data_IF_848016277806
#
_entry.id   IF_848016277806
#
_cell.length_a   1.000
_cell.length_b   1.000
_cell.length_c   1.000
_cell.angle_alpha   90.00
_cell.angle_beta   90.00
_cell.angle_gamma   90.00
#
_symmetry.space_group_name_H-M   'P 1'
#
loop_
_entity.id
_entity.type
_entity.pdbx_description
1 polymer ?
#
# COMPACT_ATOMS: atom_id res chain seq x y z
N UNK A 1 6.40 26.54 -39.74
CA UNK A 1 7.97 26.31 -38.63
C UNK A 1 7.73 27.05 -37.11
N UNK A 2 7.26 28.21 -37.61
CA UNK A 2 6.90 29.14 -36.49
C UNK A 2 5.83 28.54 -35.33
N UNK A 3 4.95 28.10 -35.98
CA UNK A 3 3.48 27.86 -35.11
C UNK A 3 3.95 26.12 -34.78
N UNK A 4 4.99 25.78 -34.50
CA UNK A 4 5.15 24.07 -33.96
C UNK A 4 6.01 24.75 -32.88
N UNK A 5 6.82 25.64 -32.68
CA UNK A 5 8.00 25.68 -31.91
C UNK A 5 7.17 26.64 -30.47
N UNK A 6 5.67 27.39 -30.73
CA UNK A 6 4.69 27.97 -30.11
C UNK A 6 4.11 27.06 -29.14
N UNK A 7 3.94 25.79 -29.90
CA UNK A 7 2.93 24.70 -29.31
C UNK A 7 3.93 24.08 -27.87
N UNK A 8 5.19 24.31 -28.25
CA UNK A 8 5.80 23.44 -27.34
C UNK A 8 6.20 24.01 -26.37
N UNK A 9 6.76 24.82 -26.65
CA UNK A 9 6.81 26.20 -25.42
C UNK A 9 5.38 26.27 -24.29
N UNK A 10 4.49 26.62 -24.94
CA UNK A 10 2.92 26.37 -24.12
C UNK A 10 2.85 25.00 -23.25
N UNK A 11 3.37 24.24 -23.58
CA UNK A 11 3.48 22.53 -22.97
C UNK A 11 4.26 23.44 -21.57
N UNK A 12 5.25 23.43 -22.16
CA UNK A 12 6.50 23.65 -20.73
C UNK A 12 6.20 24.60 -19.80
N UNK A 13 5.22 25.67 -20.53
CA UNK A 13 5.04 27.13 -19.13
C UNK A 13 3.66 26.41 -18.39
N UNK A 14 2.77 25.56 -19.35
CA UNK A 14 1.84 25.10 -18.04
C UNK A 14 2.24 23.98 -16.85
N UNK A 15 3.36 23.54 -17.01
CA UNK A 15 4.19 22.78 -16.27
C UNK A 15 4.56 23.19 -15.18
N UNK A 16 5.29 24.65 -15.02
CA UNK A 16 5.63 24.94 -14.17
C UNK A 16 4.59 25.64 -12.97
N UNK A 17 3.53 25.61 -13.05
CA UNK A 17 2.45 26.27 -11.96
C UNK A 17 1.59 25.14 -11.20
N UNK A 18 1.85 23.89 -11.81
CA UNK A 18 1.70 22.32 -10.98
C UNK A 18 2.80 22.75 -10.10
N UNK A 19 2.17 23.10 -8.67
CA UNK A 19 2.82 23.50 -7.33
C UNK A 19 3.41 21.57 -7.04
N UNK A 20 4.80 21.91 -7.17
CA UNK A 20 5.56 20.74 -6.31
C UNK A 20 4.89 20.42 -5.15
N UNK A 21 4.23 19.31 -5.18
CA UNK A 21 3.23 18.97 -3.62
C UNK A 21 4.78 18.77 -2.56
N UNK A 22 5.10 19.29 -1.81
CA UNK A 22 6.10 18.74 -1.06
C UNK A 22 5.60 17.48 -0.15
N UNK A 23 6.38 16.24 -0.16
CA UNK A 23 5.84 15.15 -0.26
C UNK A 23 5.36 15.57 1.48
N UNK A 24 4.98 14.26 1.66
CA UNK A 24 4.65 14.24 3.29
C UNK A 24 5.33 14.36 4.03
N UNK A 25 4.90 15.53 5.32
CA UNK A 25 5.95 16.23 6.32
C UNK A 25 6.66 15.30 7.31
N UNK A 26 7.91 15.08 6.63
CA UNK A 26 8.39 14.49 7.62
C UNK A 26 8.83 14.99 8.82
N UNK A 27 8.11 14.12 9.92
CA UNK A 27 8.67 14.93 11.28
C UNK A 27 9.05 14.15 12.22
N UNK A 28 9.97 14.85 13.12
CA UNK A 28 10.29 14.36 14.69
C UNK A 28 9.28 13.53 15.62
N UNK A 29 9.75 11.93 16.26
CA UNK A 29 8.17 11.56 16.66
C UNK A 29 8.11 12.22 17.85
N UNK A 30 8.74 13.26 18.41
CA UNK A 30 8.46 14.11 19.81
C UNK A 30 7.74 15.57 18.81
N UNK A 31 7.21 15.66 17.66
CA UNK A 31 6.53 16.37 16.86
C UNK A 31 5.10 15.42 16.66
N UNK A 32 5.01 14.64 16.66
CA UNK A 32 3.75 13.47 15.97
C UNK A 32 3.39 12.96 17.39
N UNK A 33 3.84 12.62 18.20
CA UNK A 33 2.97 12.00 19.42
C UNK A 33 3.99 12.37 20.79
N UNK A 34 3.14 12.91 21.90
CA UNK A 34 3.34 13.03 22.59
C UNK A 34 4.12 12.42 23.83
N UNK A 35 3.86 11.25 23.98
CA UNK A 35 4.48 10.47 24.98
C UNK A 35 4.05 8.66 23.96
N UNK A 36 4.79 7.89 25.05
CA UNK A 36 4.46 5.99 24.43
C UNK A 36 3.22 5.37 24.31
N UNK A 37 2.19 6.32 25.44
CA UNK A 37 0.90 6.29 25.09
C UNK A 37 0.14 6.45 23.95
N UNK A 38 0.67 7.82 23.43
CA UNK A 38 0.18 8.10 22.35
C UNK A 38 0.85 7.97 20.48
N UNK A 39 2.07 7.18 21.09
CA UNK A 39 2.91 6.58 20.04
C UNK A 39 1.99 4.94 19.72
N UNK A 40 1.90 4.27 21.02
CA UNK A 40 1.16 2.88 20.95
C UNK A 40 -0.69 2.93 20.34
N UNK A 41 -0.89 3.96 20.49
CA UNK A 41 -2.45 3.92 20.52
C UNK A 41 -2.80 4.86 19.10
N UNK A 42 -2.18 5.41 18.59
CA UNK A 42 -2.10 6.18 17.22
C UNK A 42 -1.37 5.80 16.14
N UNK A 43 0.32 5.07 16.32
CA UNK A 43 0.48 5.04 14.73
C UNK A 43 0.07 4.07 13.96
N UNK A 44 -0.11 2.64 14.30
CA UNK A 44 -0.62 1.35 13.75
C UNK A 44 -2.53 1.84 13.59
N UNK A 45 -2.99 3.05 14.06
CA UNK A 45 -4.21 3.33 14.01
C UNK A 45 -4.89 2.24 15.62
N UNK A 46 -5.98 1.73 15.29
CA UNK A 46 -6.57 1.17 16.13
C UNK A 46 -5.70 -0.24 16.95
N UNK A 47 -4.69 -0.49 16.41
CA UNK A 47 -4.00 -2.42 16.37
C UNK A 47 -3.58 -2.21 17.83
N UNK A 48 -3.31 -1.58 18.46
CA UNK A 48 -2.68 -1.55 20.09
C UNK A 48 -3.55 -0.63 20.59
N UNK A 49 -3.33 -0.89 22.03
CA UNK A 49 -3.58 -0.38 23.36
C UNK A 49 -2.53 -0.08 24.50
N UNK A 50 -2.28 0.74 25.19
CA UNK A 50 -1.60 1.00 26.01
C UNK A 50 -1.90 0.21 27.19
N UNK A 51 -1.14 -0.49 28.13
CA UNK A 51 -1.55 -1.23 29.41
C UNK A 51 -0.44 -1.32 30.52
N UNK A 52 -1.31 -0.50 31.52
CA UNK A 52 -0.61 0.04 32.28
C UNK A 52 -0.27 -1.24 33.12
N UNK A 53 -1.41 -2.13 33.41
CA UNK A 53 -1.03 -3.52 34.24
C UNK A 53 -0.11 -4.54 33.34
N UNK A 54 0.75 -4.43 33.59
CA UNK A 54 1.59 -5.11 32.91
C UNK A 54 1.48 -6.89 32.73
N UNK A 55 1.53 -7.43 34.02
CA UNK A 55 0.66 -8.78 34.11
C UNK A 55 -0.28 -8.78 33.33
N UNK A 56 -1.07 -8.11 32.70
CA UNK A 56 -2.44 -8.69 31.47
C UNK A 56 -1.93 -7.64 29.70
N UNK A 57 -0.19 -7.71 29.79
CA UNK A 57 0.10 -7.29 28.76
C UNK A 57 0.98 -7.82 28.02
N UNK A 58 0.91 -7.54 26.62
CA UNK A 58 2.01 -8.53 25.85
C UNK A 58 3.01 -7.61 25.22
N UNK A 59 4.64 -8.24 25.41
CA UNK A 59 6.01 -7.30 25.00
C UNK A 59 5.66 -7.81 23.53
N UNK A 60 6.68 -7.11 22.43
CA UNK A 60 6.70 -7.12 21.22
C UNK A 60 8.21 -8.16 21.01
N UNK A 61 8.93 -7.95 22.08
CA UNK A 61 9.71 -8.63 22.32
C UNK A 61 9.89 -9.82 23.76
N UNK A 62 10.71 -10.80 23.43
CA UNK A 62 11.69 -11.44 24.81
C UNK A 62 13.04 -11.92 24.73
N UNK A 63 13.43 -12.50 25.83
CA UNK A 63 14.78 -12.84 26.01
C UNK A 63 14.33 -14.47 26.60
N UNK A 64 13.49 -15.03 26.64
CA UNK A 64 13.49 -15.53 27.61
C UNK A 64 13.25 -17.17 26.90
N UNK A 65 13.23 -18.66 27.18
CA UNK A 65 13.30 -19.17 26.62
C UNK A 65 12.07 -19.99 25.89
N UNK A 66 10.89 -19.50 26.39
CA UNK A 66 9.50 -19.37 25.94
C UNK A 66 8.67 -17.95 25.96
N UNK A 67 8.36 -17.63 24.97
CA UNK A 67 6.92 -16.98 24.90
C UNK A 67 5.98 -16.27 26.17
N UNK A 68 6.32 -15.35 26.66
CA UNK A 68 5.58 -14.75 27.96
C UNK A 68 4.03 -14.50 26.86
N UNK A 69 3.76 -14.09 26.18
CA UNK A 69 2.29 -14.17 25.31
C UNK A 69 1.57 -14.84 25.74
N UNK A 70 2.40 -16.29 25.86
CA UNK A 70 0.94 -17.23 26.03
C UNK A 70 0.62 -17.23 27.01
N UNK A 71 1.23 -16.75 28.35
CA UNK A 71 0.50 -17.29 29.40
C UNK A 71 0.13 -15.97 29.89
N UNK A 72 0.47 -14.77 28.93
CA UNK A 72 -0.34 -13.37 29.21
C UNK A 72 -1.80 -13.65 28.35
N UNK A 73 -2.07 -14.37 27.30
CA UNK A 73 -3.04 -14.80 26.58
C UNK A 73 -4.09 -15.55 27.33
N UNK A 74 -3.08 -16.83 27.82
CA UNK A 74 -4.29 -17.66 28.73
C UNK A 74 -4.74 -17.00 30.39
N UNK A 75 -4.02 -16.00 30.96
CA UNK A 75 -4.36 -15.58 31.71
C UNK A 75 -6.13 -14.12 31.97
N UNK A 76 -6.01 -14.24 30.16
CA UNK A 76 -6.93 -13.26 29.42
C UNK A 76 -7.84 -14.02 28.97
N UNK A 77 -7.95 -14.97 29.37
CA UNK A 77 -9.22 -16.06 28.55
C UNK A 77 -9.11 -15.93 27.06
N UNK A 78 -8.16 -15.28 26.37
CA UNK A 78 -7.71 -15.35 24.55
C UNK A 78 -7.58 -16.51 24.45
N UNK A 79 -6.50 -17.40 24.99
CA UNK A 79 -6.29 -18.26 24.31
C UNK A 79 -6.63 -19.95 25.63
N UNK A 80 -6.63 -20.62 25.05
CA UNK A 80 -7.53 -22.23 25.86
C UNK A 80 -5.89 -22.81 26.37
N UNK A 81 -6.15 -23.91 27.25
CA UNK A 81 -4.94 -24.21 27.41
C UNK A 81 -4.35 -25.13 26.40
N UNK A 82 -5.26 -25.47 25.78
CA UNK A 82 -4.13 -26.54 24.60
C UNK A 82 -3.16 -25.79 23.38
N UNK A 83 -3.26 -23.96 23.69
CA UNK A 83 -1.82 -23.57 23.29
C UNK A 83 -3.60 -23.06 21.18
N UNK A 84 -2.23 -22.43 20.76
CA UNK A 84 -2.72 -22.20 19.37
C UNK A 84 -2.74 -23.32 18.87
N UNK A 85 -3.85 -23.80 18.11
CA UNK A 85 -4.29 -24.12 16.71
C UNK A 85 -3.94 -23.24 15.40
N UNK A 86 -4.15 -22.18 15.31
CA UNK A 86 -4.17 -21.72 14.17
C UNK A 86 -3.03 -20.56 13.97
N UNK A 87 -3.01 -19.70 12.66
CA UNK A 87 -2.82 -18.31 13.08
C UNK A 87 -3.95 -17.31 12.31
N UNK A 88 -4.26 -16.73 13.22
CA UNK A 88 -5.47 -15.86 12.68
C UNK A 88 -5.14 -14.97 11.79
N UNK A 89 -3.62 -14.68 11.49
CA UNK A 89 -3.38 -13.32 10.33
C UNK A 89 -2.93 -13.79 8.96
N UNK A 90 -3.23 -12.76 7.52
CA UNK A 90 -2.53 -13.70 6.82
C UNK A 90 -1.50 -12.87 5.86
N UNK A 91 -1.77 -13.33 4.54
CA UNK A 91 -0.39 -13.01 4.02
C UNK A 91 1.01 -13.40 3.97
N UNK A 92 1.25 -13.22 5.06
CA UNK A 92 2.88 -13.63 5.14
C UNK A 92 2.98 -15.02 5.90
N UNK A 93 1.63 -15.09 6.74
CA UNK A 93 1.98 -16.16 7.89
C UNK A 93 1.55 -17.89 6.82
N UNK A 94 1.87 -18.54 7.76
CA UNK A 94 1.57 -20.04 7.66
C UNK A 94 -0.08 -20.13 8.87
N UNK A 95 -0.29 -21.74 8.38
CA UNK A 95 -1.75 -21.71 9.09
C UNK A 95 -2.02 -22.12 10.23
N UNK A 96 -0.87 -22.88 10.56
CA UNK A 96 -1.02 -22.76 12.12
C UNK A 96 0.45 -22.84 12.44
N UNK A 97 0.93 -22.26 13.74
CA UNK A 97 2.47 -22.09 14.46
C UNK A 97 3.44 -23.31 14.58
N UNK A 98 4.41 -23.13 13.66
CA UNK A 98 5.71 -24.35 13.81
C UNK A 98 6.77 -23.84 14.32
N UNK A 99 7.69 -24.73 14.24
CA UNK A 99 9.13 -24.58 15.03
C UNK A 99 10.10 -24.04 13.42
N UNK A 100 10.66 -23.02 13.75
CA UNK A 100 11.58 -22.90 12.14
C UNK A 100 13.38 -23.31 12.58
N UNK A 101 14.17 -23.11 11.40
CA UNK A 101 15.01 -23.45 10.89
C UNK A 101 16.19 -22.80 11.92
N UNK A 102 16.82 -23.19 11.97
CA UNK A 102 18.33 -22.71 12.71
C UNK A 102 18.71 -21.39 11.97
N UNK A 103 18.66 -20.98 10.55
CA UNK A 103 18.86 -19.80 9.84
C UNK A 103 17.84 -18.76 10.49
N UNK A 104 16.62 -18.76 10.98
CA UNK A 104 15.90 -18.13 11.45
C UNK A 104 16.58 -16.93 13.06
N UNK A 105 17.17 -16.01 12.49
CA UNK A 105 17.46 -15.69 13.31
C UNK A 105 17.43 -13.66 13.72
N UNK A 106 16.55 -13.46 12.57
CA UNK A 106 16.13 -11.66 12.65
C UNK A 106 14.40 -12.09 13.95
N UNK A 107 13.37 -12.50 13.48
CA UNK A 107 12.47 -12.80 14.46
C UNK A 107 12.47 -14.14 15.47
N UNK A 108 14.01 -14.17 15.56
CA UNK A 108 14.51 -15.78 16.57
C UNK A 108 13.91 -16.19 18.19
N UNK A 109 13.08 -14.75 18.73
CA UNK A 109 12.28 -15.12 20.20
C UNK A 109 11.50 -16.14 19.78
N UNK A 110 11.00 -16.52 18.48
CA UNK A 110 9.32 -17.40 18.08
C UNK A 110 9.95 -18.61 17.71
N UNK A 111 11.12 -18.56 17.47
CA UNK A 111 11.69 -20.10 16.52
C UNK A 111 11.07 -21.02 17.14
N UNK A 112 10.74 -21.41 17.96
CA UNK A 112 9.71 -22.76 18.62
C UNK A 112 8.91 -22.83 18.67
N UNK A 113 8.25 -21.77 17.55
CA UNK A 113 6.91 -21.59 17.38
C UNK A 113 6.23 -20.28 16.63
N UNK A 114 6.08 -20.28 15.61
CA UNK A 114 6.25 -18.97 14.73
C UNK A 114 4.80 -19.38 13.81
N UNK A 115 4.19 -17.94 13.16
CA UNK A 115 3.32 -17.60 12.44
C UNK A 115 4.08 -17.68 10.68
N UNK A 116 4.80 -16.69 11.49
CA UNK A 116 5.51 -16.35 9.67
C UNK A 116 6.25 -17.43 8.85
N UNK A 117 6.13 -17.16 7.66
CA UNK A 117 6.72 -17.85 6.53
C UNK A 117 8.24 -17.18 6.70
N UNK A 118 9.86 -18.24 7.31
CA UNK A 118 10.48 -18.19 7.54
C UNK A 118 11.34 -17.38 6.27
N UNK A 119 10.78 -17.22 4.60
CA UNK A 119 11.57 -16.80 3.81
C UNK A 119 10.75 -14.97 3.54
N UNK A 120 10.03 -14.58 4.37
CA UNK A 120 9.75 -13.33 4.95
C UNK A 120 9.83 -12.75 5.56
N UNK A 121 10.79 -13.17 6.25
CA UNK A 121 11.25 -12.63 7.57
C UNK A 121 13.35 -12.72 7.66
N UNK A 122 14.09 -13.11 6.89
CA UNK A 122 15.09 -13.63 6.98
C UNK A 122 15.61 -12.07 7.61
N UNK A 123 15.43 -11.44 6.94
CA UNK A 123 16.69 -9.73 6.65
C UNK A 123 15.55 -8.88 7.27
N UNK A 124 16.41 -7.96 7.92
CA UNK A 124 15.35 -6.45 8.14
C UNK A 124 14.55 -5.96 6.77
N UNK A 125 15.61 -6.35 6.04
CA UNK A 125 15.33 -5.57 4.38
C UNK A 125 13.93 -6.40 4.02
N UNK A 126 13.52 -7.86 4.72
CA UNK A 126 12.48 -8.00 4.07
C UNK A 126 11.36 -7.80 5.21
N UNK A 127 11.41 -7.34 6.23
CA UNK A 127 10.34 -6.93 7.24
C UNK A 127 9.78 -5.52 6.48
N UNK A 128 10.72 -4.36 5.94
CA UNK A 128 10.68 -3.09 5.70
C UNK A 128 9.94 -3.38 4.01
N UNK A 129 10.59 -3.81 3.46
CA UNK A 129 10.30 -4.46 1.77
C UNK A 129 8.52 -4.91 1.63
N UNK A 130 8.24 -5.43 3.09
CA UNK A 130 7.29 -6.61 2.86
C UNK A 130 6.23 -6.16 2.21
N UNK A 131 5.51 -5.01 2.23
CA UNK A 131 4.25 -4.13 1.83
C UNK A 131 4.12 -3.60 0.79
N UNK A 132 5.61 -3.11 0.12
CA UNK A 132 5.30 -2.32 -1.00
C UNK A 132 5.63 -0.81 -0.46
N UNK A 133 6.78 -0.50 -1.23
CA UNK A 133 7.41 0.87 -0.81
C UNK A 133 6.94 2.00 -0.03
N UNK A 134 5.55 1.90 -0.61
CA UNK A 134 4.80 2.82 0.51
C UNK A 134 4.37 2.64 2.04
N UNK A 135 4.69 1.62 2.66
CA UNK A 135 4.62 1.09 3.94
C UNK A 135 5.98 0.56 4.27
N UNK A 136 7.36 1.61 3.80
CA UNK A 136 8.33 1.16 4.50
C UNK A 136 8.23 2.13 5.80
N UNK A 137 8.89 2.29 6.74
CA UNK A 137 9.16 3.16 7.67
C UNK A 137 9.84 3.63 8.19
N UNK A 138 10.89 3.67 7.28
CA UNK A 138 11.85 4.39 7.00
C UNK A 138 12.23 5.62 5.69
N UNK A 139 11.24 5.73 5.22
CA UNK A 139 10.42 6.74 3.80
C UNK A 139 11.06 7.91 4.41
N UNK A 140 11.27 8.38 5.71
CA UNK A 140 11.88 9.92 5.90
C UNK A 140 13.75 9.95 6.63
N UNK A 141 14.25 8.84 5.76
CA UNK A 141 15.26 8.40 5.98
C UNK A 141 15.91 7.37 6.83
N UNK A 142 17.01 6.88 7.11
CA UNK A 142 17.58 5.88 7.87
C UNK A 142 17.27 6.33 9.84
N UNK A 143 16.27 5.11 9.96
CA UNK A 143 16.39 5.79 11.34
C UNK A 143 17.71 5.16 12.10
N UNK A 144 17.92 5.55 13.82
CA UNK A 144 18.83 5.53 14.56
C UNK A 144 18.74 3.83 14.81
N UNK A 145 19.35 3.37 14.80
CA UNK A 145 19.63 1.90 15.46
C UNK A 145 18.56 1.69 16.52
N UNK A 146 18.74 2.32 17.84
CA UNK A 146 17.92 1.78 18.78
C UNK A 146 16.46 2.77 18.72
N UNK A 147 15.59 3.12 17.71
CA UNK A 147 14.78 3.04 17.47
C UNK A 147 13.99 2.35 16.19
N UNK A 148 15.08 1.53 15.07
CA UNK A 148 14.74 0.56 14.43
C UNK A 148 14.33 -0.37 14.63
N UNK A 149 15.02 -1.19 15.67
CA UNK A 149 15.35 -1.98 16.15
C UNK A 149 13.34 -2.48 16.73
N UNK A 150 12.80 -1.30 17.51
CA UNK A 150 11.12 -1.49 17.42
C UNK A 150 10.11 -1.77 16.48
N UNK A 151 10.69 -1.22 15.59
CA UNK A 151 10.46 -1.80 13.78
C UNK A 151 10.21 -2.81 13.82
N UNK A 152 11.41 -3.64 14.18
CA UNK A 152 11.57 -4.93 13.82
C UNK A 152 11.07 -5.89 14.99
N UNK A 153 10.57 -5.63 15.68
CA UNK A 153 10.67 -6.59 17.04
C UNK A 153 8.58 -6.19 16.70
N UNK A 154 8.30 -4.87 16.47
CA UNK A 154 6.55 -4.80 15.96
C UNK A 154 6.43 -6.02 14.86
N UNK A 155 7.26 -5.74 13.73
CA UNK A 155 7.08 -6.84 12.89
C UNK A 155 7.00 -8.12 12.91
N UNK A 156 8.06 -8.41 13.66
CA UNK A 156 8.23 -9.86 14.14
C UNK A 156 6.77 -10.23 15.40
N UNK A 157 6.31 -9.13 15.70
CA UNK A 157 5.65 -9.92 16.82
C UNK A 157 4.19 -9.94 15.92
N UNK A 158 4.06 -9.20 14.83
CA UNK A 158 2.80 -9.30 13.52
C UNK A 158 2.96 -10.33 12.65
N UNK A 159 4.17 -10.92 12.38
CA UNK A 159 4.26 -11.48 11.62
C UNK A 159 4.06 -13.23 11.98
N UNK A 160 5.22 -12.85 13.61
CA UNK A 160 5.71 -14.03 13.37
C UNK A 160 4.97 -14.64 15.61
N UNK A 161 4.26 -14.06 15.88
CA UNK A 161 3.40 -14.20 16.95
C UNK A 161 2.51 -14.71 17.02
N UNK A 162 2.39 -15.96 17.32
CA UNK A 162 0.85 -17.05 17.35
C UNK A 162 -0.30 -16.26 18.28
N UNK A 163 0.00 -15.20 19.08
CA UNK A 163 -0.75 -14.44 20.08
C UNK A 163 -1.22 -12.85 19.14
N UNK A 164 -0.58 -12.92 18.11
CA UNK A 164 -1.28 -11.95 17.08
C UNK A 164 -2.73 -11.80 16.53
N UNK A 165 -2.83 -13.13 16.16
CA UNK A 165 -3.91 -13.39 15.54
C UNK A 165 -5.14 -13.54 16.53
N UNK A 166 -4.94 -13.65 17.88
CA UNK A 166 -5.99 -13.31 18.92
C UNK A 166 -6.85 -12.19 19.18
N UNK A 167 -6.34 -11.36 18.24
CA UNK A 167 -6.46 -10.22 18.17
C UNK A 167 -6.78 -8.91 17.02
N UNK A 168 -7.29 -10.46 16.44
CA UNK A 168 -8.01 -9.98 14.48
C UNK A 168 -8.83 -9.28 14.92
N UNK A 169 -9.43 -8.20 13.90
CA UNK A 169 -10.54 -7.43 13.86
C UNK A 169 -11.19 -7.82 13.19
N UNK A 170 -12.43 -8.33 13.23
CA UNK A 170 -13.33 -9.02 12.76
C UNK A 170 -14.73 -8.66 13.11
N UNK A 171 -16.20 -8.65 12.21
CA UNK A 171 -17.81 -8.34 13.02
C UNK A 171 -17.66 -10.13 13.73
N UNK A 172 -17.78 -10.40 14.76
CA UNK A 172 -17.86 -11.40 15.08
C UNK A 172 -19.48 -11.95 15.09
N UNK A 173 -20.23 -10.88 14.60
CA UNK A 173 -21.55 -10.95 14.86
C UNK A 173 -22.40 -11.88 13.16
N UNK A 174 -21.24 -11.80 12.02
CA UNK A 174 -21.17 -12.08 10.81
C UNK A 174 -19.98 -13.37 10.52
N UNK A 175 -19.61 -13.80 11.34
CA UNK A 175 -18.58 -14.71 11.34
C UNK A 175 -18.77 -16.31 10.95
N UNK A 176 -18.54 -16.28 10.11
CA UNK A 176 -19.28 -17.84 9.81
C UNK A 176 -17.47 -18.47 9.38
N UNK A 177 -17.27 -19.72 10.36
CA UNK A 177 -15.56 -20.71 9.84
C UNK A 177 -15.50 -21.38 8.41
N UNK A 178 -16.70 -20.89 7.16
CA UNK A 178 -16.35 -21.01 5.87
C UNK A 178 -15.97 -20.11 5.17
N UNK A 179 -15.82 -19.10 5.79
CA UNK A 179 -15.68 -17.77 5.32
C UNK A 179 -13.95 -17.58 5.41
N UNK A 180 -13.49 -18.50 6.32
CA UNK A 180 -12.16 -17.85 7.03
C UNK A 180 -11.02 -18.88 6.43
N UNK A 181 -10.05 -18.96 6.18
CA UNK A 181 -9.08 -19.41 5.41
C UNK A 181 -8.33 -20.12 7.07
N UNK A 182 -8.58 -19.20 7.69
CA UNK A 182 -7.73 -20.02 8.79
C UNK A 182 -8.11 -21.28 9.70
N UNK A 183 -10.07 -21.36 9.43
CA UNK A 183 -10.60 -22.08 9.81
C UNK A 183 -10.35 -23.59 9.64
N UNK A 184 -10.65 -24.48 10.54
CA UNK A 184 -11.07 -26.39 9.64
C UNK A 184 -11.93 -26.51 8.44
N UNK A 185 -12.91 -25.52 8.86
CA UNK A 185 -14.19 -25.39 8.38
C UNK A 185 -13.96 -24.34 6.50
N UNK A 186 -12.92 -24.23 6.69
CA UNK A 186 -12.71 -23.05 5.35
C UNK A 186 -13.35 -23.93 4.22
N UNK A 187 -13.92 -23.06 3.19
CA UNK A 187 -14.51 -23.74 1.95
C UNK A 187 -14.32 -22.28 1.11
N UNK A 188 -13.31 -22.60 -0.08
CA UNK A 188 -12.99 -21.60 -1.06
C UNK A 188 -14.06 -21.48 -2.03
N UNK A 189 -15.06 -23.01 -2.31
CA UNK A 189 -15.87 -22.29 -2.90
C UNK A 189 -17.47 -22.21 -2.60
N UNK A 190 -17.21 -21.83 -1.22
CA UNK A 190 -18.68 -20.99 -0.21
C UNK A 190 -18.06 -19.70 -0.30
N UNK A 191 -16.74 -19.65 0.21
CA UNK A 191 -16.15 -18.08 0.29
C UNK A 191 -16.36 -17.55 -0.68
N UNK A 192 -16.29 -17.82 -2.11
CA UNK A 192 -16.57 -17.61 -2.90
C UNK A 192 -18.07 -17.00 -3.57
N UNK A 193 -18.74 -18.13 -3.74
CA UNK A 193 -20.09 -18.20 -4.15
C UNK A 193 -20.83 -16.74 -3.24
N UNK A 194 -20.83 -16.42 -1.74
CA UNK A 194 -21.40 -16.41 -0.64
C UNK A 194 -20.20 -14.28 -0.65
N UNK A 195 -19.20 -14.07 -1.17
CA UNK A 195 -18.15 -13.22 -1.65
C UNK A 195 -17.69 -12.50 0.10
N UNK A 196 -17.51 -14.16 0.72
CA UNK A 196 -17.38 -13.54 2.07
C UNK A 196 -15.99 -12.11 2.17
N UNK A 197 -15.95 -11.59 3.24
CA UNK A 197 -14.76 -11.00 3.61
C UNK A 197 -14.92 -10.95 5.10
N UNK A 198 -13.83 -11.77 6.03
CA UNK A 198 -13.82 -11.60 7.03
C UNK A 198 -12.62 -10.78 7.95
N UNK A 199 -12.43 -9.75 7.12
CA UNK A 199 -10.98 -9.06 7.33
C UNK A 199 -9.71 -10.21 7.63
N UNK A 200 -8.92 -10.23 7.17
CA UNK A 200 -7.80 -11.20 7.81
C UNK A 200 -6.71 -10.72 8.10
N UNK A 201 -6.32 -9.57 8.70
CA UNK A 201 -5.02 -8.72 8.65
C UNK A 201 -4.86 -7.72 10.17
N UNK A 202 -6.32 -6.86 9.74
CA UNK A 202 -6.20 -5.87 10.56
C UNK A 202 -6.05 -6.28 12.32
N UNK A 203 -5.37 -5.88 12.83
CA UNK A 203 -5.14 -6.69 14.81
C UNK A 203 -6.52 -4.90 15.13
N UNK A 204 -6.97 -5.36 16.37
CA UNK A 204 -7.70 -4.06 17.37
C UNK A 204 -7.29 -4.38 18.72
N UNK A 205 -6.50 -3.57 19.55
CA UNK A 205 -6.87 -3.13 20.91
C UNK A 205 -5.91 -4.39 21.51
N UNK A 206 -4.99 -5.19 21.19
CA UNK A 206 -3.90 -6.05 21.64
C UNK A 206 -3.41 -4.97 23.00
N UNK A 207 -3.08 -5.36 23.93
CA UNK A 207 -2.81 -4.47 25.04
C UNK A 207 -1.10 -4.68 24.67
N UNK A 208 -0.33 -3.70 24.53
CA UNK A 208 0.87 -3.35 25.14
C UNK A 208 1.23 -2.39 26.20
N UNK A 209 2.71 -3.60 26.72
CA UNK A 209 2.59 -3.18 28.04
C UNK A 209 3.40 -1.59 27.73
N UNK A 210 2.90 -0.91 29.42
CA UNK A 210 2.77 0.58 29.49
C UNK A 210 4.73 0.88 28.93
N UNK A 211 5.20 -0.19 29.81
CA UNK A 211 7.04 0.21 29.57
C UNK A 211 7.62 0.02 28.55
N UNK A 212 6.59 -0.67 27.34
CA UNK A 212 7.77 -1.19 26.42
C UNK A 212 7.52 0.03 25.28
N UNK A 213 6.04 0.53 25.47
CA UNK A 213 5.81 1.82 24.52
C UNK A 213 6.43 3.08 25.27
N UNK A 214 6.44 2.55 26.37
CA UNK A 214 7.61 4.07 26.70
C UNK A 214 8.93 4.03 26.17
N UNK A 215 9.77 3.02 26.30
CA UNK A 215 10.89 2.58 25.92
C UNK A 215 10.92 2.78 23.95
N UNK A 216 10.05 2.41 23.36
CA UNK A 216 9.80 2.84 22.26
C UNK A 216 9.66 4.25 21.56
N UNK A 217 9.11 5.15 22.33
CA UNK A 217 8.79 6.70 22.09
C UNK A 217 10.62 7.26 22.32
N UNK A 218 10.70 6.62 23.25
CA UNK A 218 11.93 7.36 24.08
C UNK A 218 13.47 6.98 23.06
N UNK A 219 13.12 5.82 22.68
CA UNK A 219 14.05 5.64 21.23
C UNK A 219 14.18 6.60 20.32
N UNK A 220 12.84 6.43 19.78
CA UNK A 220 12.77 7.31 18.73
C UNK A 220 12.56 8.48 18.41
N UNK A 221 12.16 9.34 19.39
CA UNK A 221 11.47 10.86 19.59
C UNK A 221 12.28 11.43 19.09
N UNK A 222 13.44 11.58 18.93
CA UNK A 222 14.63 12.15 17.68
C UNK A 222 14.45 11.98 16.50
N UNK A 223 14.04 11.22 15.90
CA UNK A 223 14.59 10.42 14.78
C UNK A 223 12.94 10.92 14.04
N UNK A 224 13.10 10.96 12.51
CA UNK A 224 12.01 11.65 11.78
C UNK A 224 11.17 10.05 11.11
N UNK A 225 9.99 10.22 11.52
CA UNK A 225 8.93 9.15 10.96
C UNK A 225 7.80 10.48 10.02
N UNK A 226 7.59 9.40 9.12
CA UNK A 226 5.59 9.76 8.47
C UNK A 226 5.35 9.24 8.93
N UNK A 227 3.68 10.12 9.78
CA UNK A 227 2.72 9.95 9.95
C UNK A 227 1.60 11.12 9.42
N UNK A 228 0.74 10.96 8.86
CA UNK A 228 0.19 11.60 8.18
C UNK A 228 -1.34 11.82 9.16
N UNK A 229 -2.57 12.78 8.93
CA UNK A 229 -3.65 12.41 9.39
C UNK A 229 -3.58 12.09 11.10
N UNK A 230 -2.81 13.13 12.00
CA UNK A 230 -3.20 13.04 13.45
C UNK A 230 -2.18 12.04 14.07
N UNK A 231 -1.33 11.41 13.72
CA UNK A 231 -0.09 10.52 13.86
C UNK A 231 -0.36 9.01 13.12
N UNK A 232 -1.38 8.37 12.18
CA UNK A 232 -1.54 7.48 11.78
C UNK A 232 -0.35 7.48 10.69
N UNK A 233 0.35 6.03 11.04
CA UNK A 233 1.34 5.40 9.79
C UNK A 233 0.30 5.10 8.29
N UNK A 234 -0.66 4.69 8.42
CA UNK A 234 -1.75 4.17 7.20
C UNK A 234 -1.61 5.19 6.08
N UNK A 235 -1.76 6.29 7.03
CA UNK A 235 -2.69 7.55 6.20
C UNK A 235 -1.09 8.40 5.29
N UNK A 236 0.21 7.63 5.53
CA UNK A 236 2.11 8.46 4.77
C UNK A 236 1.92 7.35 3.90
N UNK A 237 1.61 6.28 4.29
CA UNK A 237 1.60 5.34 2.87
C UNK A 237 0.53 5.95 1.99
N UNK A 238 -0.49 6.35 1.63
CA UNK A 238 -1.58 6.86 0.86
C UNK A 238 -0.73 7.69 0.49
N UNK A 239 -0.23 8.93 1.03
CA UNK A 239 0.28 9.96 0.17
C UNK A 239 1.56 9.51 -0.55
N UNK A 240 2.37 9.04 0.41
CA UNK A 240 3.67 8.23 -0.31
C UNK A 240 2.99 7.65 -2.33
N UNK A 241 2.00 7.18 -1.99
CA UNK A 241 1.65 5.89 -2.82
C UNK A 241 1.25 6.96 -4.57
N UNK A 242 0.50 8.11 -4.18
CA UNK A 242 0.48 9.52 -4.70
C UNK A 242 1.47 10.01 -5.61
N UNK A 243 2.97 10.30 -4.59
CA UNK A 243 4.35 10.80 -5.29
C UNK A 243 4.83 9.76 -5.92
N UNK A 244 4.93 8.50 -5.45
CA UNK A 244 5.74 7.26 -6.06
C UNK A 244 5.05 7.50 -7.64
N UNK A 245 3.73 7.58 -8.24
CA UNK A 245 3.20 7.04 -9.17
C UNK A 245 3.43 8.37 -10.49
N UNK A 246 3.53 9.79 -9.60
CA UNK A 246 3.56 11.01 -10.19
C UNK A 246 5.21 11.03 -10.68
N UNK A 247 5.75 10.77 -9.23
CA UNK A 247 7.47 10.47 -9.99
C UNK A 247 7.83 9.67 -11.50
N UNK A 248 7.02 8.35 -11.03
CA UNK A 248 7.02 7.63 -12.22
C UNK A 248 6.42 7.78 -13.72
N UNK A 249 5.44 8.72 -13.41
CA UNK A 249 5.03 9.08 -14.45
C UNK A 249 5.75 10.28 -15.15
N UNK A 250 6.33 11.23 -14.24
CA UNK A 250 7.12 12.16 -14.86
C UNK A 250 8.22 11.60 -15.55
N UNK A 251 9.01 10.28 -14.95
CA UNK A 251 9.94 9.64 -15.58
C UNK A 251 10.04 9.09 -17.22
N UNK A 252 8.49 8.77 -16.97
CA UNK A 252 8.19 8.19 -18.38
C UNK A 252 8.33 9.31 -19.71
N UNK A 253 7.34 10.25 -19.13
CA UNK A 253 7.48 11.56 -19.95
C UNK A 253 8.80 12.00 -19.84
N UNK A 254 9.85 12.03 -19.69
CA UNK A 254 11.19 12.42 -19.23
C UNK A 254 11.79 11.51 -20.70
N UNK A 255 11.31 10.24 -20.45
CA UNK A 255 11.83 8.79 -21.65
C UNK A 255 11.83 9.91 -22.71
N UNK A 256 9.93 9.86 -22.95
CA UNK A 256 9.58 10.17 -23.83
C UNK A 256 10.01 11.12 -24.79
N UNK A 257 10.23 12.31 -23.75
CA UNK A 257 10.50 13.26 -24.77
C UNK A 257 11.86 13.45 -25.25
N UNK A 258 12.76 12.41 -24.64
CA UNK A 258 14.07 12.21 -25.34
C UNK A 258 14.05 11.37 -26.43
N UNK A 259 12.98 10.86 -26.04
CA UNK A 259 12.68 9.67 -27.84
C UNK A 259 12.10 10.67 -28.33
N UNK A 260 11.90 11.21 -28.62
CA UNK A 260 10.77 12.37 -28.85
C UNK A 260 12.10 13.64 -29.95
N UNK A 261 12.76 14.03 -28.99
CA UNK A 261 13.67 14.75 -29.72
C UNK A 261 15.19 14.10 -30.56
N UNK A 262 15.07 12.92 -30.42
CA UNK A 262 16.34 11.95 -31.60
C UNK A 262 15.12 11.59 -32.58
N UNK A 263 14.07 11.60 -32.75
CA UNK A 263 13.16 11.81 -34.11
C UNK A 263 13.22 12.89 -35.14
N UNK A 264 12.98 14.07 -34.07
CA UNK A 264 13.00 15.83 -34.44
C UNK A 264 14.61 15.49 -35.36
N UNK A 265 15.89 15.41 -34.50
CA UNK A 265 16.60 15.50 -35.54
C UNK A 265 16.82 14.47 -36.58
N UNK A 266 16.61 13.12 -36.69
CA UNK A 266 16.34 12.63 -37.34
C UNK A 266 15.24 12.65 -39.02
N UNK A 267 14.43 13.93 -38.87
CA UNK A 267 13.44 14.40 -39.81
C UNK A 267 14.45 15.97 -40.26
N UNK A 268 15.26 16.37 -39.25
CA UNK A 268 15.91 17.48 -39.26
C UNK A 268 17.17 17.16 -40.35
N UNK A 269 17.72 16.24 -40.58
CA UNK A 269 18.79 15.62 -41.18
C UNK A 269 18.37 15.36 -42.53
N UNK A 270 17.02 14.64 -42.62
CA UNK A 270 16.59 14.23 -43.86
C UNK A 270 16.01 15.78 -44.20
N UNK A 271 15.64 16.74 -44.14
CA UNK A 271 15.07 17.66 -44.53
C UNK A 271 16.39 19.00 -45.16
N UNK A 272 17.74 18.60 -45.22
CA UNK A 272 18.72 19.28 -45.62
C UNK A 272 19.63 18.38 -46.67
N UNK A 273 19.51 17.00 -46.93
CA UNK A 273 20.12 16.58 -47.99
C UNK A 273 19.70 16.78 -48.89
N UNK A 274 20.42 17.39 -50.05
CA UNK A 274 19.96 17.50 -51.19
C UNK A 274 19.28 16.85 -52.45
N UNK A 275 18.54 17.19 -53.20
CA UNK A 275 17.48 15.88 -53.61
C UNK A 275 18.04 15.53 -54.94
N UNK A 276 19.00 14.40 -55.13
CA UNK A 276 19.84 13.75 -55.83
C UNK A 276 18.14 12.54 -56.16
N UNK A 277 17.40 13.33 -57.19
CA UNK A 277 16.75 12.32 -58.46
C UNK A 277 15.61 11.30 -57.86
N UNK A 278 14.96 11.57 -56.73
CA UNK A 278 13.89 11.06 -56.08
C UNK A 278 12.59 11.58 -55.52
N UNK A 279 11.46 11.21 -56.11
CA UNK A 279 10.01 11.66 -55.74
C UNK A 279 10.32 12.16 -53.93
N UNK A 280 10.05 13.40 -54.16
CA UNK A 280 10.60 14.57 -53.06
C UNK A 280 10.15 13.75 -51.58
N UNK A 281 11.18 14.20 -50.52
CA UNK A 281 10.56 13.19 -49.20
C UNK A 281 9.50 14.25 -48.44
N UNK A 282 8.91 15.36 -49.05
CA UNK A 282 7.83 16.02 -48.59
C UNK A 282 6.36 15.70 -48.80
N UNK A 283 6.71 14.57 -50.38
CA UNK A 283 5.99 14.09 -50.77
C UNK A 283 5.45 12.42 -49.97
N UNK A 284 6.37 11.88 -50.19
CA UNK A 284 6.11 10.78 -49.21
C UNK A 284 5.72 11.06 -48.10
N UNK A 285 6.48 11.97 -47.13
CA UNK A 285 5.65 12.30 -45.68
C UNK A 285 4.19 12.93 -46.04
N UNK A 286 4.20 13.59 -46.69
CA UNK A 286 2.64 13.90 -47.45
C UNK A 286 1.54 13.18 -47.24
N UNK A 287 2.30 11.99 -47.72
CA UNK A 287 1.31 10.76 -48.10
C UNK A 287 1.11 9.52 -46.97
N UNK A 288 2.52 9.64 -46.39
CA UNK A 288 2.53 8.64 -45.47
C UNK A 288 1.89 8.38 -44.04
N UNK A 289 2.05 9.74 -43.57
CA UNK A 289 1.72 10.54 -42.29
C UNK A 289 0.18 10.84 -42.11
N UNK A 290 -0.46 10.86 -43.36
CA UNK A 290 -1.74 11.03 -43.56
C UNK A 290 -2.51 9.36 -43.21
N UNK A 291 -1.75 8.70 -44.13
CA UNK A 291 -2.43 7.24 -44.13
C UNK A 291 -2.58 6.29 -43.01
N UNK A 292 -0.59 6.55 -42.09
CA UNK A 292 -0.84 5.79 -40.93
C UNK A 292 -1.75 6.71 -39.64
N UNK A 293 -1.78 7.98 -39.65
CA UNK A 293 -2.49 8.22 -38.41
C UNK A 293 -4.30 7.97 -38.99
N UNK A 294 -4.73 7.78 -40.46
CA UNK A 294 -6.19 7.48 -40.37
C UNK A 294 -6.18 6.05 -40.50
N UNK A 295 -5.29 5.04 -40.43
CA UNK A 295 -5.18 3.54 -40.26
C UNK A 295 -5.53 3.32 -38.71
N UNK A 296 -4.41 4.41 -37.95
CA UNK A 296 -4.41 4.31 -36.63
C UNK A 296 -5.75 4.71 -36.14
N UNK A 297 -5.98 5.70 -36.33
CA UNK A 297 -7.63 6.31 -35.83
C UNK A 297 -8.78 5.46 -36.39
N UNK A 298 -8.26 4.49 -37.63
CA UNK A 298 -9.28 3.36 -37.89
C UNK A 298 -9.39 2.18 -36.44
N UNK A 299 -8.26 1.91 -36.76
CA UNK A 299 -8.20 0.78 -35.50
C UNK A 299 -8.28 1.56 -34.16
N UNK A 300 -8.04 2.61 -33.88
CA UNK A 300 -8.30 2.84 -32.65
C UNK A 300 -10.02 3.01 -31.93
N UNK A 301 -10.62 3.43 -33.59
CA UNK A 301 -12.30 3.55 -33.22
C UNK A 301 -12.82 2.21 -33.72
N UNK A 302 -12.33 0.89 -34.20
CA UNK A 302 -12.72 -0.47 -33.83
C UNK A 302 -12.62 -1.46 -32.49
N UNK A 303 -11.15 -0.16 -31.95
CA UNK A 303 -11.19 -0.64 -30.08
C UNK A 303 -12.47 -0.25 -29.50
N UNK A 304 -12.86 0.98 -29.58
CA UNK A 304 -12.97 1.51 -28.85
C UNK A 304 -15.26 1.11 -29.52
N UNK A 305 -15.51 1.05 -30.34
CA UNK A 305 -16.27 0.03 -30.83
C UNK A 305 -16.47 -1.48 -30.22
N UNK A 306 -15.37 -1.54 -30.15
CA UNK A 306 -15.43 -3.23 -29.74
C UNK A 306 -15.27 -3.30 -27.92
N UNK A 307 -15.03 -2.59 -27.32
CA UNK A 307 -15.25 -1.72 -26.15
C UNK A 307 -16.23 -1.67 -25.18
N UNK A 308 -16.99 -1.08 -26.51
CA UNK A 308 -18.60 -0.75 -26.04
C UNK A 308 -19.28 -2.42 -26.05
N UNK A 309 -19.13 -2.50 -27.27
CA UNK A 309 -20.01 -3.92 -27.41
C UNK A 309 -20.01 -4.81 -26.38
N UNK A 310 -18.68 -5.11 -25.58
CA UNK A 310 -18.36 -5.98 -24.04
C UNK A 310 -18.44 -5.10 -23.16
N UNK A 311 -19.68 -4.33 -22.93
CA UNK A 311 -20.27 -4.28 -21.39
C UNK A 311 -19.33 -3.09 -20.85
N UNK A 312 -18.17 -2.52 -21.87
CA UNK A 312 -17.30 -1.67 -20.29
C UNK A 312 -17.19 0.04 -21.32
N UNK A 313 -18.67 0.85 -21.12
CA UNK A 313 -18.58 2.45 -22.33
C UNK A 313 -17.63 2.92 -21.56
N UNK A 314 -16.35 3.72 -22.15
CA UNK A 314 -15.37 4.50 -22.02
C UNK A 314 -16.42 6.00 -22.25
N UNK A 315 -17.49 6.06 -22.59
CA UNK A 315 -18.24 7.22 -22.45
C UNK A 315 -19.05 8.17 -21.36
N UNK A 316 -19.96 6.69 -20.53
CA UNK A 316 -20.49 6.92 -19.36
C UNK A 316 -19.52 7.95 -18.47
N UNK A 317 -18.25 7.36 -18.24
CA UNK A 317 -17.94 8.42 -17.17
C UNK A 317 -17.40 10.02 -17.90
N UNK A 318 -17.97 10.17 -18.82
CA UNK A 318 -17.74 11.58 -19.14
C UNK A 318 -18.85 12.52 -18.95
N UNK A 319 -19.87 11.87 -19.11
CA UNK A 319 -21.51 12.37 -18.34
C UNK A 319 -21.72 12.61 -17.14
N UNK A 320 -20.89 11.85 -16.25
CA UNK A 320 -21.28 12.05 -14.70
C UNK A 320 -19.92 13.08 -14.09
N UNK A 321 -19.18 13.41 -14.94
CA UNK A 321 -18.93 14.89 -14.12
C UNK A 321 -19.46 16.51 -14.72
N UNK A 322 -20.60 16.08 -15.37
CA UNK A 322 -21.24 17.46 -15.63
C UNK A 322 -21.93 18.05 -14.63
N UNK A 323 -22.15 17.27 -13.55
CA UNK A 323 -22.73 17.82 -12.22
C UNK A 323 -22.61 17.27 -11.08
N UNK A 324 -21.74 18.60 -10.77
CA UNK A 324 -21.31 18.76 -9.32
C UNK A 324 -22.65 19.94 -8.58
N UNK A 325 -22.29 19.66 -7.58
CA UNK A 325 -22.88 19.91 -6.81
C UNK A 325 -24.56 20.60 -6.60
N UNK A 326 -25.58 19.91 -6.80
CA UNK A 326 -26.94 21.15 -5.66
C UNK A 326 -27.53 20.22 -4.85
N UNK A 327 -28.03 20.66 -2.98
CA UNK A 327 -28.64 19.81 -2.59
C UNK A 327 -29.96 19.79 -2.88
N UNK A 328 -30.49 18.93 -2.00
CA UNK A 328 -32.18 19.02 -1.62
C UNK A 328 -32.97 17.89 -2.05
N UNK A 329 -33.49 17.04 -1.05
CA UNK A 329 -34.77 16.77 -0.71
C UNK A 329 -35.43 16.30 -1.63
N UNK A 330 -35.97 15.31 -1.59
CA UNK A 330 -37.16 14.49 -1.30
C UNK A 330 -37.89 14.18 -2.74
N UNK A 331 -38.45 13.23 -3.52
CA UNK A 331 -39.77 12.78 -2.87
C UNK A 331 -39.77 11.09 -3.33
N UNK A 332 -40.67 10.27 -2.79
CA UNK A 332 -41.09 8.58 -3.23
C UNK A 332 -42.67 9.06 -4.28
N UNK A 333 -42.98 8.41 -4.94
CA UNK A 333 -43.95 8.22 -5.66
C UNK A 333 -43.34 7.44 -7.02
N UNK A 334 -43.78 5.84 -7.28
CA UNK A 334 -44.60 5.12 -6.86
C UNK A 334 -45.45 5.10 -8.56
N UNK A 335 -45.23 3.62 -8.82
CA UNK A 335 -45.65 2.70 -9.60
C UNK A 335 -46.72 2.95 -10.94
N UNK A 336 -46.68 2.20 -11.57
CA UNK A 336 -47.60 1.57 -12.61
C UNK A 336 -46.87 0.51 -13.73
N UNK A 337 -46.52 -0.55 -14.29
CA UNK A 337 -47.15 -1.23 -15.60
C UNK A 337 -47.12 -0.70 -16.57
N UNK A 338 -46.31 -1.57 -17.58
CA UNK A 338 -46.74 -2.63 -18.40
C UNK A 338 -46.46 -3.99 -18.64
#
# INVERSE_FOLDING_TARGET
MAAFVRGVSLAAVVLHQAGVHAGPACKRFDEIYDDGKDLCETMWGTAFKYETNEASAYTMWFFDASNPNTATAQSLGKLPPGGHSSCGLQYYHEKAPAPKSDNFTTCHPWKKSACCKESSVETVSMLTDAYGPEFRWDRCGPMSQECERFFVQESCLYECDPNAGLYRKYNSSVYDPRCDDGATQYDAAYSKANNCSMNTWEMHRMPIKASYCDAWYTACRKDHFCASAEGDYFSCAAEYKVLDKAAALKDQLNSTMIEMAKLQDIVAKSNNGEPEGGLSTVAIVGIVVPSLVAIAGFFFSCCLIRREKMGKPLFDQLNDDRDGPSGGAGQSYGVRQA
#
